data_IF_941372716592
#
_entry.id   IF_941372716592
#
_cell.length_a   1.000
_cell.length_b   1.000
_cell.length_c   1.000
_cell.angle_alpha   90.00
_cell.angle_beta   90.00
_cell.angle_gamma   90.00
#
_symmetry.space_group_name_H-M   'P 1'
#
loop_
_entity.id
_entity.type
_entity.pdbx_description
1 polymer ?
#
# COMPACT_ATOMS: atom_id res chain seq x y z
N UNK A 1 25.83 -8.72 -40.79
CA UNK A 1 24.36 -7.96 -40.69
C UNK A 1 23.31 -8.67 -40.72
N UNK A 2 23.50 -8.37 -39.05
CA UNK A 2 22.50 -8.70 -37.90
C UNK A 2 21.20 -8.38 -38.23
N UNK A 3 20.42 -9.10 -38.53
CA UNK A 3 19.05 -8.32 -37.99
C UNK A 3 18.77 -7.90 -36.82
N UNK A 4 18.00 -6.88 -36.60
CA UNK A 4 17.61 -6.54 -34.50
C UNK A 4 16.13 -7.62 -34.54
N UNK A 5 16.21 -8.68 -33.20
CA UNK A 5 15.40 -8.58 -32.74
C UNK A 5 14.04 -7.74 -32.48
N UNK A 6 13.63 -7.78 -33.38
CA UNK A 6 11.92 -6.91 -32.62
C UNK A 6 11.42 -7.16 -31.30
N UNK A 7 11.46 -7.26 -30.37
CA UNK A 7 10.82 -7.13 -28.92
C UNK A 7 9.12 -6.83 -29.14
N UNK A 8 8.57 -7.86 -28.52
CA UNK A 8 7.09 -7.36 -29.28
C UNK A 8 6.98 -6.19 -28.12
N UNK A 9 6.52 -4.79 -28.85
CA UNK A 9 5.89 -3.83 -27.74
C UNK A 9 4.09 -4.08 -28.73
N UNK A 10 3.51 -5.20 -27.46
CA UNK A 10 1.90 -4.73 -27.56
C UNK A 10 1.94 -4.87 -26.09
N UNK A 11 1.91 -3.79 -24.92
CA UNK A 11 1.35 -4.01 -23.66
C UNK A 11 -0.08 -3.44 -24.21
N UNK A 12 -0.90 -4.40 -23.79
CA UNK A 12 -2.25 -4.18 -23.87
C UNK A 12 -2.95 -2.83 -22.95
N UNK A 13 -3.92 -2.19 -23.00
CA UNK A 13 -4.05 -1.06 -22.07
C UNK A 13 -4.53 -1.97 -20.77
N UNK A 14 -4.58 -3.29 -20.51
CA UNK A 14 -4.64 -3.97 -19.28
C UNK A 14 -3.77 -4.47 -18.94
N UNK A 15 -2.23 -4.60 -19.69
CA UNK A 15 -1.32 -4.03 -18.77
C UNK A 15 -0.68 -2.89 -17.75
N UNK A 16 -1.51 -2.27 -17.58
CA UNK A 16 -1.26 -1.27 -16.44
C UNK A 16 -0.28 -2.02 -15.51
N UNK A 17 0.34 -1.08 -14.79
CA UNK A 17 1.60 -1.61 -13.54
C UNK A 17 0.42 -2.17 -12.39
N UNK A 18 0.81 -3.56 -11.74
CA UNK A 18 -0.26 -3.92 -11.25
C UNK A 18 -0.59 -3.35 -9.86
N UNK A 19 0.59 -2.38 -9.12
CA UNK A 19 0.35 -1.46 -8.38
C UNK A 19 -1.24 -0.14 -9.00
N UNK A 20 -0.54 -0.04 -10.03
CA UNK A 20 -2.10 0.99 -10.85
C UNK A 20 -3.36 0.43 -10.17
N UNK A 21 -3.57 -1.28 -10.77
CA UNK A 21 -4.87 -1.72 -10.40
C UNK A 21 -5.30 -1.72 -8.76
N UNK A 22 -4.48 -1.96 -8.03
CA UNK A 22 -4.43 -2.03 -6.60
C UNK A 22 -5.39 -1.13 -6.02
N UNK A 23 -5.13 0.35 -6.37
CA UNK A 23 -5.91 1.45 -5.79
C UNK A 23 -7.47 1.27 -5.80
N UNK A 24 -7.95 0.85 -6.92
CA UNK A 24 -9.77 0.37 -6.71
C UNK A 24 -9.42 -0.83 -6.02
N UNK A 25 -8.66 -1.62 -5.04
CA UNK A 25 -9.03 -2.57 -4.28
C UNK A 25 -9.67 -2.23 -3.28
N UNK A 26 -8.54 -1.41 -2.32
CA UNK A 26 -9.21 -1.39 -0.91
C UNK A 26 -10.80 -0.46 -0.73
N UNK A 27 -10.68 0.59 -1.28
CA UNK A 27 -12.41 1.27 -1.16
C UNK A 27 -13.60 -0.20 -1.16
N UNK A 28 -13.09 -0.96 -2.74
CA UNK A 28 -14.05 -1.58 -3.05
C UNK A 28 -14.50 -2.80 -2.07
N UNK A 29 -13.23 -3.18 -1.36
CA UNK A 29 -13.27 -4.04 0.17
C UNK A 29 -13.99 -3.61 0.96
N UNK A 30 -13.85 -1.97 1.57
CA UNK A 30 -14.41 -1.66 2.43
C UNK A 30 -15.56 -1.24 2.29
N UNK A 31 -16.23 -0.68 0.69
CA UNK A 31 -17.79 -1.33 1.02
C UNK A 31 -18.28 -2.61 1.11
N UNK A 32 -17.53 -3.51 1.19
CA UNK A 32 -17.91 -4.93 0.74
C UNK A 32 -17.95 -5.54 2.48
N UNK A 33 -16.85 -4.65 3.22
CA UNK A 33 -17.38 -4.89 4.69
C UNK A 33 -17.90 -4.59 5.57
N UNK A 34 -18.67 -3.55 5.12
CA UNK A 34 -19.79 -3.16 5.51
C UNK A 34 -20.59 -3.12 4.99
N UNK A 35 -21.37 -3.87 3.68
CA UNK A 35 -21.98 -5.07 3.54
C UNK A 35 -22.41 -5.97 4.67
N UNK A 36 -21.04 -6.77 4.60
CA UNK A 36 -21.17 -8.12 5.70
C UNK A 36 -21.63 -7.30 7.16
N UNK A 37 -21.03 -6.68 7.07
CA UNK A 37 -21.24 -5.98 8.46
C UNK A 37 -23.06 -6.12 8.54
N UNK A 38 -23.34 -5.08 8.10
CA UNK A 38 -25.24 -4.81 7.82
C UNK A 38 -25.79 -6.28 7.63
N UNK A 39 -25.21 -6.85 7.02
CA UNK A 39 -25.89 -8.72 6.92
C UNK A 39 -26.20 -9.04 8.05
N UNK A 40 -24.96 -8.86 9.18
CA UNK A 40 -25.17 -9.87 10.51
C UNK A 40 -26.18 -9.50 11.36
N UNK A 41 -25.79 -7.98 11.29
CA UNK A 41 -27.01 -7.21 12.44
C UNK A 41 -28.30 -6.76 11.75
N UNK A 42 -28.64 -7.14 10.83
CA UNK A 42 -30.10 -6.86 10.30
C UNK A 42 -31.15 -8.01 10.51
N UNK A 43 -32.28 -8.07 11.27
CA UNK A 43 -33.13 -9.08 11.06
C UNK A 43 -34.15 -8.94 9.80
N UNK A 44 -34.43 -8.15 9.29
CA UNK A 44 -35.25 -7.70 8.00
C UNK A 44 -34.84 -8.62 6.95
N UNK A 45 -35.65 -9.47 6.16
CA UNK A 45 -35.46 -10.57 5.06
C UNK A 45 -35.15 -9.57 3.75
N UNK A 46 -36.15 -8.86 3.95
CA UNK A 46 -36.10 -8.22 2.45
C UNK A 46 -34.53 -7.07 2.58
N UNK A 47 -34.27 -6.60 3.42
CA UNK A 47 -32.94 -5.86 3.65
C UNK A 47 -31.94 -6.91 3.22
N UNK A 48 -31.86 -8.19 4.12
CA UNK A 48 -30.83 -9.22 4.11
C UNK A 48 -30.93 -9.56 2.43
N UNK A 49 -32.60 -9.84 1.59
CA UNK A 49 -32.03 -10.29 0.44
C UNK A 49 -31.52 -9.16 -0.55
N UNK A 50 -31.68 -8.07 -0.21
CA UNK A 50 -30.87 -6.96 -0.91
C UNK A 50 -29.46 -7.12 -0.76
N UNK A 51 -29.44 -7.27 0.31
CA UNK A 51 -27.39 -7.19 0.53
C UNK A 51 -26.54 -8.66 -0.25
N UNK A 52 -27.89 -9.65 -0.29
CA UNK A 52 -27.57 -11.04 -0.76
C UNK A 52 -27.27 -10.68 -1.90
N UNK A 53 -28.00 -9.86 -3.14
CA UNK A 53 -28.34 -9.28 -4.45
C UNK A 53 -26.90 -8.63 -4.37
N UNK A 54 -27.22 -7.40 -4.02
CA UNK A 54 -26.15 -6.54 -3.98
C UNK A 54 -24.73 -7.20 -3.98
N UNK A 55 -24.40 -8.31 -3.38
CA UNK A 55 -23.43 -8.51 -2.80
C UNK A 55 -22.80 -10.02 -3.99
N UNK A 56 -23.87 -10.68 -4.50
CA UNK A 56 -23.49 -11.34 -5.89
C UNK A 56 -23.61 -10.70 -7.26
N UNK A 57 -23.82 -9.49 -6.77
CA UNK A 57 -24.15 -8.42 -8.39
C UNK A 57 -22.23 -7.82 -7.97
N UNK A 58 -22.17 -7.47 -7.26
CA UNK A 58 -20.83 -7.20 -6.81
C UNK A 58 -19.15 -8.05 -7.09
N UNK A 59 -19.82 -9.18 -6.72
CA UNK A 59 -18.42 -10.45 -6.67
C UNK A 59 -18.74 -10.76 -8.38
N UNK A 60 -19.54 -10.64 -9.11
CA UNK A 60 -19.93 -11.23 -10.57
C UNK A 60 -19.22 -9.96 -11.46
N UNK A 61 -19.84 -9.16 -10.99
CA UNK A 61 -20.06 -7.75 -11.89
C UNK A 61 -18.39 -7.15 -11.54
N UNK A 62 -17.64 -6.69 -10.57
CA UNK A 62 -16.71 -6.37 -10.29
C UNK A 62 -15.50 -7.15 -10.03
N UNK A 63 -15.70 -7.68 -8.58
CA UNK A 63 -14.28 -8.64 -8.12
C UNK A 63 -13.97 -9.82 -9.32
N UNK A 64 -14.79 -10.50 -9.79
CA UNK A 64 -14.15 -11.51 -10.70
C UNK A 64 -13.68 -11.15 -11.90
N UNK A 65 -14.04 -9.90 -12.43
CA UNK A 65 -13.84 -9.10 -13.50
C UNK A 65 -12.77 -7.91 -13.20
N UNK A 66 -12.34 -7.95 -12.11
CA UNK A 66 -11.31 -6.30 -11.84
C UNK A 66 -9.90 -6.97 -12.61
N UNK A 67 -9.56 -5.98 -12.80
CA UNK A 67 -8.31 -6.14 -13.74
C UNK A 67 -6.78 -6.73 -12.68
N UNK A 68 -6.93 -6.04 -11.15
CA UNK A 68 -6.35 -6.36 -10.42
C UNK A 68 -6.17 -7.94 -10.02
N UNK A 69 -7.42 -8.82 -9.51
CA UNK A 69 -6.72 -10.26 -8.64
C UNK A 69 -6.73 -10.95 -10.32
N UNK A 70 -7.55 -10.59 -11.26
CA UNK A 70 -7.26 -11.36 -12.26
C UNK A 70 -5.58 -11.42 -13.04
N UNK A 71 -4.85 -10.31 -13.20
CA UNK A 71 -3.04 -10.34 -13.08
C UNK A 71 -2.48 -10.84 -12.42
N UNK A 72 -2.67 -10.10 -10.67
CA UNK A 72 -2.63 -10.62 -9.77
C UNK A 72 -2.71 -12.63 -9.40
N UNK A 73 -3.23 -13.06 -9.55
CA UNK A 73 -3.65 -14.55 -10.05
C UNK A 73 -2.97 -15.26 -11.49
N UNK A 74 -2.88 -14.48 -12.54
CA UNK A 74 -2.07 -15.05 -13.71
C UNK A 74 -0.78 -14.73 -13.57
N UNK A 75 -0.08 -13.74 -13.15
CA UNK A 75 1.20 -13.72 -12.81
C UNK A 75 2.15 -14.13 -11.59
N UNK A 76 1.21 -14.25 -10.47
CA UNK A 76 1.32 -14.81 -9.26
C UNK A 76 0.75 -15.31 -7.91
N UNK A 77 -0.30 -16.41 -8.72
CA UNK A 77 -1.16 -17.07 -8.18
C UNK A 77 -0.59 -18.04 -7.51
N UNK A 78 0.49 -18.51 -7.63
CA UNK A 78 1.62 -19.32 -6.52
C UNK A 78 1.73 -18.72 -5.51
N UNK A 79 2.27 -17.58 -5.53
CA UNK A 79 2.58 -16.66 -3.97
C UNK A 79 1.01 -16.29 -3.39
N UNK A 80 0.21 -16.07 -3.70
CA UNK A 80 -1.25 -15.88 -3.41
C UNK A 80 -1.37 -17.08 -2.89
N UNK A 81 -1.43 -18.59 -3.48
CA UNK A 81 -1.74 -19.88 -3.19
C UNK A 81 -1.12 -20.01 -1.99
N UNK A 82 0.33 -19.33 -1.63
CA UNK A 82 0.92 -20.03 -0.42
C UNK A 82 0.96 -18.87 0.58
N UNK A 83 0.67 -17.78 0.14
CA UNK A 83 0.00 -17.08 1.18
C UNK A 83 -1.75 -17.46 2.77
N UNK A 84 -2.20 -17.76 1.69
CA UNK A 84 -3.42 -18.57 2.25
C UNK A 84 -3.24 -19.68 2.44
N UNK A 85 -2.08 -20.59 1.97
CA UNK A 85 -1.90 -21.51 2.77
C UNK A 85 -1.27 -21.50 4.22
N UNK A 86 -0.92 -20.63 4.06
CA UNK A 86 0.03 -20.44 5.36
C UNK A 86 -1.00 -19.74 6.17
N UNK A 87 -1.81 -19.35 6.10
CA UNK A 87 -3.00 -18.78 7.16
C UNK A 87 -3.88 -19.78 7.34
N UNK A 88 -4.79 -21.10 6.36
CA UNK A 88 -4.97 -22.09 6.66
C UNK A 88 -4.79 -23.17 7.74
N UNK A 89 -3.25 -23.79 6.93
CA UNK A 89 -2.48 -24.74 7.47
C UNK A 89 -1.47 -25.18 8.92
N UNK A 90 -1.44 -23.74 9.19
CA UNK A 90 -0.79 -23.49 10.33
C UNK A 90 -0.98 -23.81 11.76
N UNK A 91 -0.38 -25.44 11.77
CA UNK A 91 -1.03 -25.63 13.33
C UNK A 91 -0.82 -25.03 14.73
N UNK A 92 -2.24 -24.55 15.52
CA UNK A 92 -2.14 -24.00 16.27
C UNK A 92 -1.57 -22.26 16.42
N UNK A 93 -2.41 -21.90 14.92
CA UNK A 93 -2.75 -20.66 14.60
C UNK A 93 -3.67 -20.33 13.57
N UNK A 94 -4.56 -19.63 14.29
CA UNK A 94 -6.10 -19.81 13.75
C UNK A 94 -6.34 -17.39 12.89
N UNK A 95 -6.49 -17.66 11.78
CA UNK A 95 -6.21 -16.19 10.75
C UNK A 95 -7.93 -15.97 10.88
N UNK A 96 -8.77 -15.78 11.11
CA UNK A 96 -10.59 -15.01 10.56
C UNK A 96 -10.56 -13.49 10.82
N UNK A 97 -11.68 -13.44 9.63
CA UNK A 97 -11.80 -12.30 9.64
C UNK A 97 -12.13 -11.26 11.03
N UNK A 98 -11.96 -10.11 11.53
CA UNK A 98 -12.29 -9.34 12.89
C UNK A 98 -13.47 -9.00 12.93
N UNK A 99 -13.72 -8.08 11.86
CA UNK A 99 -14.94 -7.20 11.27
C UNK A 99 -16.42 -7.16 10.93
N UNK A 100 -15.94 -8.57 10.45
CA UNK A 100 -17.46 -9.38 9.52
C UNK A 100 -17.44 -10.84 10.43
N UNK A 101 -18.20 -11.16 10.97
CA UNK A 101 -18.97 -12.13 11.42
C UNK A 101 -18.45 -14.05 10.05
N UNK A 102 -18.22 -14.91 10.94
CA UNK A 102 -17.80 -16.13 10.10
C UNK A 102 -19.49 -16.74 9.81
N UNK A 103 -19.57 -17.62 8.95
CA UNK A 103 -20.81 -18.68 8.75
C UNK A 103 -21.73 -17.36 8.13
N UNK A 104 -21.65 -16.44 7.10
CA UNK A 104 -22.59 -16.27 6.07
C UNK A 104 -23.01 -17.04 5.18
N UNK A 105 -24.71 -17.28 4.91
CA UNK A 105 -24.78 -18.19 4.32
C UNK A 105 -24.49 -17.96 2.54
N UNK A 106 -24.21 -16.55 2.06
CA UNK A 106 -23.97 -16.33 0.71
C UNK A 106 -22.58 -15.89 0.76
N UNK A 107 -21.61 -16.42 1.64
CA UNK A 107 -20.14 -16.32 1.31
C UNK A 107 -19.48 -17.10 1.74
N UNK A 108 -18.45 -17.89 1.25
CA UNK A 108 -17.53 -18.98 2.47
C UNK A 108 -16.52 -17.98 3.67
N UNK A 109 -16.58 -18.94 4.30
CA UNK A 109 -15.20 -18.03 5.26
C UNK A 109 -14.20 -17.92 4.42
N UNK A 110 -13.78 -18.84 3.89
CA UNK A 110 -12.19 -19.12 2.74
C UNK A 110 -12.19 -18.34 2.24
N UNK A 111 -13.38 -17.23 1.65
CA UNK A 111 -13.09 -16.36 0.58
C UNK A 111 -13.43 -15.29 1.51
N UNK A 112 -13.95 -14.93 2.29
CA UNK A 112 -14.05 -13.98 3.16
C UNK A 112 -12.56 -13.53 3.74
N UNK A 113 -11.53 -15.00 3.97
CA UNK A 113 -10.26 -14.88 4.13
C UNK A 113 -9.51 -14.58 2.77
N UNK A 114 -9.81 -14.60 1.87
CA UNK A 114 -9.34 -14.50 0.75
C UNK A 114 -9.33 -12.70 0.24
N UNK A 115 -10.61 -12.35 0.02
CA UNK A 115 -10.72 -11.44 0.02
C UNK A 115 -10.17 -10.12 0.87
N UNK A 116 -9.15 -10.45 2.35
CA UNK A 116 -8.77 -9.93 3.04
C UNK A 116 -7.01 -9.90 2.62
N UNK A 117 -7.29 -10.82 2.25
CA UNK A 117 -5.86 -11.22 1.79
C UNK A 117 -5.66 -10.13 0.75
N UNK A 118 -5.97 -10.28 -0.45
CA UNK A 118 -6.00 -9.73 -1.62
C UNK A 118 -5.84 -8.41 -1.45
N UNK A 119 -7.02 -7.41 -0.29
CA UNK A 119 -6.79 -6.32 0.46
C UNK A 119 -5.34 -6.01 0.85
N UNK A 120 -4.75 -6.81 1.38
CA UNK A 120 -3.82 -7.04 2.38
C UNK A 120 -2.53 -6.42 1.35
N UNK A 121 -2.49 -7.43 0.08
CA UNK A 121 -1.44 -7.17 -1.19
C UNK A 121 -1.53 -6.25 -1.72
N UNK A 122 -3.00 -5.77 -1.71
CA UNK A 122 -3.09 -3.97 -2.34
C UNK A 122 -2.68 -3.52 -1.97
N UNK A 123 -3.05 -3.04 -0.78
CA UNK A 123 -2.13 -2.16 0.51
C UNK A 123 -0.68 -2.37 0.16
N UNK A 124 -0.31 -3.33 0.00
CA UNK A 124 1.25 -3.69 0.00
C UNK A 124 1.83 -3.00 -0.63
N UNK A 125 1.38 -3.84 -1.94
CA UNK A 125 1.65 -3.16 -3.69
C UNK A 125 1.92 -1.32 -3.25
N UNK A 126 0.66 -0.60 -2.84
CA UNK A 126 0.67 0.98 -2.88
C UNK A 126 1.39 1.25 -2.04
N UNK A 127 1.64 0.25 -0.70
CA UNK A 127 2.69 1.49 0.01
C UNK A 127 4.15 1.28 -0.32
N UNK A 128 3.85 0.26 -1.02
CA UNK A 128 5.71 0.26 -1.80
C UNK A 128 6.14 0.89 -3.01
N UNK A 129 4.88 0.91 -3.75
CA UNK A 129 5.50 1.71 -4.94
C UNK A 129 4.81 2.95 -5.02
N UNK A 130 4.43 3.74 -4.07
CA UNK A 130 3.92 5.18 -3.93
C UNK A 130 4.01 5.92 -2.01
N UNK A 131 5.11 5.78 -1.94
CA UNK A 131 5.01 6.21 0.03
C UNK A 131 4.65 7.33 -0.06
N UNK A 132 4.27 8.50 -0.96
CA UNK A 132 3.86 9.97 -0.67
C UNK A 132 2.26 9.68 -0.16
N UNK A 133 1.18 8.68 -0.44
CA UNK A 133 0.22 8.23 0.15
C UNK A 133 0.63 8.17 1.49
N UNK A 134 1.73 8.24 2.25
CA UNK A 134 2.16 7.87 3.89
C UNK A 134 3.18 9.30 3.67
N UNK A 135 2.81 10.82 3.58
CA UNK A 135 3.60 11.67 3.63
C UNK A 135 4.63 11.71 4.73
N UNK A 136 4.16 11.32 6.24
CA UNK A 136 4.58 11.86 7.21
C UNK A 136 5.78 9.76 7.48
N UNK A 137 4.86 9.18 7.35
CA UNK A 137 5.71 7.97 7.58
C UNK A 137 6.68 7.65 6.44
N UNK A 138 6.35 7.84 4.97
CA UNK A 138 7.71 7.76 4.09
C UNK A 138 8.49 8.25 4.68
N UNK A 139 8.80 9.87 4.90
CA UNK A 139 9.58 10.65 5.62
C UNK A 139 10.23 9.85 6.68
N UNK A 140 9.60 9.58 7.60
CA UNK A 140 9.72 8.87 9.16
C UNK A 140 10.73 7.35 8.51
N UNK A 141 10.45 7.08 7.45
CA UNK A 141 11.01 5.22 6.79
C UNK A 141 12.36 6.44 5.90
N UNK A 142 12.17 7.05 5.58
CA UNK A 142 13.22 7.93 4.61
C UNK A 142 12.99 7.05 3.07
N UNK A 143 11.43 6.69 3.42
CA UNK A 143 10.87 6.14 1.80
C UNK A 143 10.73 7.36 1.20
N UNK A 144 10.43 8.82 1.63
CA UNK A 144 10.53 10.08 0.85
C UNK A 144 11.41 11.16 1.88
N UNK A 145 12.63 11.59 0.97
CA UNK A 145 13.48 12.43 1.33
C UNK A 145 12.91 13.79 0.39
N UNK A 146 13.06 14.59 1.61
CA UNK A 146 13.19 16.35 0.86
C UNK A 146 14.05 16.56 -0.21
N UNK A 147 13.42 17.26 -1.17
CA UNK A 147 14.49 17.71 -2.13
C UNK A 147 14.90 19.01 -1.14
N UNK A 148 16.59 19.23 -1.67
CA UNK A 148 17.05 20.56 -0.86
C UNK A 148 17.76 20.86 -2.12
N UNK A 149 17.48 22.42 -2.75
CA UNK A 149 18.22 22.77 -3.75
C UNK A 149 19.80 22.48 -4.36
N UNK A 150 19.98 22.22 -4.94
CA UNK A 150 21.92 21.93 -5.54
C UNK A 150 22.59 23.23 -5.00
N UNK A 151 23.37 22.87 -4.98
CA UNK A 151 25.02 23.58 -4.69
C UNK A 151 25.07 24.87 -5.60
N UNK A 152 24.32 24.63 -7.57
CA UNK A 152 24.29 25.20 -8.17
C UNK A 152 23.24 26.26 -8.05
N UNK A 153 22.12 25.60 -7.46
CA UNK A 153 21.05 27.04 -7.22
C UNK A 153 21.17 27.75 -6.14
N UNK A 154 22.16 26.89 -4.77
CA UNK A 154 22.44 27.82 -3.55
C UNK A 154 23.51 28.59 -4.10
N UNK A 155 24.50 28.85 -5.05
CA UNK A 155 25.50 29.33 -5.65
C UNK A 155 25.05 30.52 -6.39
N UNK A 156 24.07 30.29 -7.15
CA UNK A 156 23.37 31.72 -7.97
C UNK A 156 22.54 32.08 -7.17
N UNK A 157 21.65 32.13 -6.05
CA UNK A 157 20.67 32.08 -5.33
C UNK A 157 21.85 33.70 -4.66
N UNK A 158 22.64 32.81 -4.08
CA UNK A 158 23.69 33.78 -3.15
C UNK A 158 23.88 34.93 -4.17
N UNK A 159 24.82 34.92 -5.33
CA UNK A 159 25.43 36.01 -6.47
C UNK A 159 24.02 36.82 -6.74
N UNK A 160 22.77 36.27 -6.74
CA UNK A 160 21.51 37.46 -7.35
C UNK A 160 21.17 38.25 -5.93
N UNK A 161 21.49 37.60 -4.42
CA UNK A 161 20.98 38.35 -3.53
C UNK A 161 22.20 39.37 -3.27
N UNK A 162 23.55 39.14 -3.76
CA UNK A 162 24.16 40.16 -3.09
C UNK A 162 24.18 41.32 -4.51
N UNK A 163 23.81 40.68 -5.75
CA UNK A 163 23.84 41.80 -6.91
C UNK A 163 22.63 42.74 -6.42
N UNK A 164 21.43 42.43 -5.97
CA UNK A 164 19.73 43.23 -5.52
C UNK A 164 20.27 43.88 -4.88
N UNK A 165 21.32 43.65 -3.58
CA UNK A 165 21.35 44.28 -2.11
C UNK A 165 22.49 45.59 -2.82
N UNK A 166 23.34 45.47 -3.63
CA UNK A 166 24.38 46.16 -4.05
C UNK A 166 23.91 47.25 -5.05
N UNK A 167 22.94 46.89 -5.83
CA UNK A 167 22.05 47.73 -6.79
C UNK A 167 20.84 48.51 -5.93
N UNK A 168 20.15 47.83 -4.52
CA UNK A 168 19.75 48.26 -3.40
C UNK A 168 18.03 47.97 -4.01
N UNK A 169 18.16 47.54 -5.37
CA UNK A 169 16.71 47.08 -5.71
C UNK A 169 15.69 46.70 -4.58
N UNK A 170 14.26 47.11 -4.20
CA UNK A 170 13.30 46.40 -4.17
C UNK A 170 12.50 45.60 -3.90
N UNK A 171 12.37 44.15 -3.77
CA UNK A 171 12.01 42.92 -4.70
C UNK A 171 11.17 42.18 -3.53
N UNK A 172 10.59 43.21 -2.76
CA UNK A 172 9.53 42.56 -1.96
C UNK A 172 9.99 41.66 -0.48
N UNK A 173 8.63 40.35 -1.07
CA UNK A 173 9.10 38.81 -0.57
C UNK A 173 9.61 37.72 -1.04
N UNK A 174 10.10 38.34 -2.49
CA UNK A 174 11.03 37.38 -2.77
C UNK A 174 12.35 37.54 -2.49
N UNK A 175 12.44 38.47 -1.32
CA UNK A 175 13.84 38.36 -0.47
C UNK A 175 13.96 37.33 0.36
N UNK A 176 12.68 36.43 0.90
CA UNK A 176 12.68 36.02 2.06
C UNK A 176 13.04 34.45 0.99
N UNK A 177 12.29 34.17 0.06
CA UNK A 177 12.86 33.05 -1.18
C UNK A 177 14.50 33.10 -1.46
N UNK A 178 14.54 34.46 -1.77
CA UNK A 178 15.85 34.23 -2.16
C UNK A 178 16.82 33.45 -1.21
N UNK A 179 16.72 34.29 -0.26
CA UNK A 179 17.65 33.74 1.42
C UNK A 179 17.35 32.68 1.44
N UNK A 180 16.67 31.93 1.38
CA UNK A 180 16.63 30.22 2.07
C UNK A 180 16.73 29.74 0.79
N UNK A 181 16.75 29.77 -0.17
CA UNK A 181 17.99 29.39 -1.37
C UNK A 181 18.78 29.16 -0.97
N UNK A 182 19.57 31.03 -0.82
CA UNK A 182 20.71 30.92 -0.54
C UNK A 182 21.53 30.30 0.32
N UNK A 183 20.86 29.66 1.74
CA UNK A 183 21.33 28.72 2.60
C UNK A 183 21.08 27.59 1.91
N UNK A 184 20.52 27.04 1.14
CA UNK A 184 20.23 25.70 0.97
C UNK A 184 19.42 25.15 1.13
N UNK A 185 18.27 25.82 1.76
CA UNK A 185 17.09 25.41 2.32
C UNK A 185 16.02 25.57 1.19
N UNK A 186 14.51 24.80 1.30
CA UNK A 186 14.13 24.48 0.41
C UNK A 186 12.44 25.66 0.57
N UNK A 187 12.17 26.04 -0.61
CA UNK A 187 10.66 27.05 -0.14
C UNK A 187 9.57 26.95 -0.25
N UNK A 188 9.60 24.80 -0.19
CA UNK A 188 7.97 24.51 -0.42
C UNK A 188 8.83 22.58 0.07
N UNK A 189 8.04 22.00 0.69
CA UNK A 189 7.99 20.69 1.08
C UNK A 189 7.50 20.01 -0.19
N UNK A 190 8.90 19.15 -0.59
CA UNK A 190 8.89 18.69 -2.26
C UNK A 190 9.29 17.35 -1.67
N UNK A 191 8.79 16.57 -1.39
CA UNK A 191 9.13 14.74 -1.21
C UNK A 191 9.56 14.10 -2.43
N UNK A 192 10.74 13.47 -2.53
CA UNK A 192 10.82 12.80 -3.78
C UNK A 192 11.17 11.05 -2.84
N UNK A 193 10.86 10.18 -3.98
CA UNK A 193 10.77 8.55 -3.47
C UNK A 193 12.17 8.26 -3.10
N UNK A 194 12.51 7.87 -2.14
CA UNK A 194 14.15 7.23 -1.84
C UNK A 194 13.83 5.39 -2.92
N UNK A 195 14.89 5.42 -3.69
CA UNK A 195 15.47 4.38 -4.80
C UNK A 195 15.78 3.36 -3.88
N UNK A 196 15.97 3.99 -2.16
CA UNK A 196 16.61 2.67 -1.32
C UNK A 196 15.77 1.56 -1.09
N UNK A 197 16.25 0.18 -1.28
CA UNK A 197 15.25 -1.27 -0.98
C UNK A 197 14.52 -0.96 0.61
N UNK A 198 15.58 -1.08 1.59
CA UNK A 198 15.24 -1.10 3.27
C UNK A 198 14.10 -0.21 3.44
N UNK A 199 13.78 1.37 2.77
CA UNK A 199 13.01 2.06 3.12
C UNK A 199 11.66 1.35 2.27
N UNK A 200 11.52 0.95 0.53
CA UNK A 200 10.22 0.63 0.62
C UNK A 200 9.96 -0.60 1.14
N UNK A 201 10.87 -1.61 1.67
CA UNK A 201 10.38 -3.06 2.22
C UNK A 201 9.88 -2.63 3.58
N UNK A 202 10.16 -1.22 4.08
CA UNK A 202 9.81 -1.30 5.60
C UNK A 202 7.85 -0.43 5.46
N UNK A 203 8.30 0.26 4.49
CA UNK A 203 6.77 0.90 4.55
C UNK A 203 5.73 -0.32 3.36
N UNK A 204 6.01 -1.54 3.14
CA UNK A 204 5.56 -3.03 3.02
C UNK A 204 4.93 -3.38 4.15
N UNK A 205 6.02 -3.50 4.86
CA UNK A 205 6.13 -4.27 6.00
C UNK A 205 5.41 -3.57 6.90
N UNK A 206 5.06 -2.85 7.39
CA UNK A 206 4.13 -1.99 8.03
C UNK A 206 2.78 -1.89 7.67
N UNK A 207 2.37 -1.39 6.12
CA UNK A 207 1.40 -1.84 5.78
C UNK A 207 0.52 -3.08 5.99
N UNK A 208 1.48 -4.43 5.51
CA UNK A 208 0.91 -5.31 5.60
C UNK A 208 0.76 -5.36 7.46
N UNK A 209 1.35 -5.00 7.86
CA UNK A 209 0.95 -5.49 9.63
C UNK A 209 0.05 -4.38 10.13
N UNK A 210 -0.55 -3.30 9.91
CA UNK A 210 -1.48 -2.47 10.24
C UNK A 210 -2.62 -3.28 9.33
N UNK A 211 -3.12 -3.61 7.82
CA UNK A 211 -3.65 -4.15 7.84
C UNK A 211 -4.17 -5.50 8.06
N UNK A 212 -3.41 -6.44 8.47
CA UNK A 212 -3.65 -7.39 8.89
C UNK A 212 -3.93 -7.64 10.52
N UNK A 213 -3.63 -6.41 11.31
CA UNK A 213 -4.49 -6.26 12.79
C UNK A 213 -5.41 -5.77 12.39
N UNK A 214 -6.12 -4.75 12.04
CA UNK A 214 -7.41 -4.36 11.20
C UNK A 214 -8.27 -5.65 10.70
N UNK A 215 -8.19 -6.20 9.71
CA UNK A 215 -9.05 -7.12 9.17
C UNK A 215 -8.90 -8.49 9.77
N UNK A 216 -7.69 -8.84 10.43
CA UNK A 216 -7.85 -10.53 11.14
C UNK A 216 -7.27 -10.25 12.47
N UNK A 217 -8.51 -11.14 13.12
CA UNK A 217 -8.18 -11.83 14.58
C UNK A 217 -6.86 -13.16 14.23
N UNK A 218 -5.86 -12.76 14.79
CA UNK A 218 -4.64 -13.79 14.58
C UNK A 218 -4.68 -14.22 15.81
N UNK A 219 -5.06 -15.22 16.03
CA UNK A 219 -4.24 -16.57 17.08
C UNK A 219 -3.06 -17.23 16.79
N UNK A 220 -2.06 -16.71 17.26
CA UNK A 220 -0.93 -17.79 17.06
C UNK A 220 0.01 -18.27 18.07
N UNK A 221 0.56 -19.17 18.30
CA UNK A 221 1.47 -19.79 19.34
C UNK A 221 2.39 -18.51 19.67
N UNK A 222 2.80 -17.33 18.69
CA UNK A 222 3.55 -16.57 18.92
C UNK A 222 2.65 -15.62 19.52
N UNK A 223 3.69 -14.40 18.98
CA UNK A 223 2.97 -12.96 19.27
C UNK A 223 1.85 -12.46 18.79
N UNK A 224 0.62 -13.32 17.98
CA UNK A 224 -0.33 -12.97 17.72
C UNK A 224 0.15 -11.69 16.55
N UNK A 225 0.52 -12.35 15.41
CA UNK A 225 0.82 -11.63 14.25
C UNK A 225 0.90 -12.27 12.12
N UNK A 226 1.00 -11.38 12.08
CA UNK A 226 0.66 -11.75 10.19
C UNK A 226 2.09 -13.01 9.69
N UNK A 227 2.34 -14.11 9.44
CA UNK A 227 3.08 -14.79 9.09
C UNK A 227 4.54 -14.28 8.59
N UNK A 228 5.36 -13.90 8.92
CA UNK A 228 6.64 -12.92 8.22
C UNK A 228 6.78 -13.88 6.65
N UNK A 229 6.93 -15.49 6.49
CA UNK A 229 6.59 -16.07 5.52
C UNK A 229 5.54 -15.63 4.44
N UNK A 230 4.22 -15.03 5.20
CA UNK A 230 3.40 -14.48 3.96
C UNK A 230 4.08 -13.16 3.34
N UNK A 231 4.51 -12.11 4.66
CA UNK A 231 5.05 -10.88 4.04
C UNK A 231 6.17 -11.22 2.98
N UNK A 232 7.53 -11.77 3.14
CA UNK A 232 7.62 -12.70 2.47
C UNK A 232 7.26 -13.16 0.94
N UNK A 233 6.33 -13.65 0.78
CA UNK A 233 5.83 -14.25 -0.16
C UNK A 233 5.16 -12.62 -1.13
N UNK A 234 4.61 -11.69 -0.59
CA UNK A 234 4.09 -10.54 -0.58
C UNK A 234 5.44 -9.77 -1.06
N UNK A 235 6.33 -10.21 -1.13
CA UNK A 235 7.65 -8.69 -1.13
C UNK A 235 8.46 -9.64 -2.99
N UNK A 236 7.74 -10.83 -3.25
CA UNK A 236 8.08 -11.48 -4.59
C UNK A 236 6.93 -11.06 -5.17
N UNK A 237 5.99 -11.03 -4.85
CA UNK A 237 4.83 -9.62 -5.74
C UNK A 237 4.77 -8.66 -6.09
N UNK A 238 5.63 -7.69 -5.42
CA UNK A 238 6.15 -6.42 -5.48
C UNK A 238 7.51 -6.39 -6.41
N UNK A 239 8.15 -8.26 -6.52
CA UNK A 239 9.56 -7.93 -6.77
C UNK A 239 10.67 -7.33 -5.83
N UNK A 240 10.32 -7.11 -4.66
CA UNK A 240 11.54 -6.48 -4.16
C UNK A 240 13.21 -7.35 -4.16
N UNK A 241 14.24 -6.13 -4.48
CA UNK A 241 15.18 -6.89 -4.16
C UNK A 241 15.78 -6.52 -3.40
N UNK A 242 16.94 -6.87 -2.59
CA UNK A 242 17.03 -7.89 -2.51
C UNK A 242 16.04 -8.55 -1.47
N UNK A 243 15.86 -9.96 -1.52
CA UNK A 243 14.86 -11.00 -1.42
C UNK A 243 15.06 -10.95 0.23
N UNK A 244 14.19 -10.30 0.84
CA UNK A 244 14.16 -10.14 2.59
C UNK A 244 13.95 -11.44 3.47
N UNK A 245 15.01 -11.90 4.41
CA UNK A 245 14.33 -13.29 4.89
C UNK A 245 13.40 -12.96 6.40
N UNK A 246 13.34 -13.90 7.50
CA UNK A 246 12.61 -13.07 8.46
C UNK A 246 13.49 -12.77 9.48
N UNK A 247 14.52 -12.59 9.32
CA UNK A 247 15.68 -12.21 10.03
C UNK A 247 15.30 -9.96 9.97
N UNK A 248 15.41 -9.91 8.91
CA UNK A 248 15.11 -8.81 7.83
C UNK A 248 13.47 -8.10 8.13
N UNK A 249 12.44 -9.45 8.20
CA UNK A 249 10.90 -8.84 8.14
C UNK A 249 10.55 -8.48 9.24
N UNK A 250 10.49 -9.66 10.49
CA UNK A 250 10.45 -9.56 11.64
C UNK A 250 10.50 -8.44 12.55
N UNK A 251 11.87 -7.75 12.83
CA UNK A 251 12.30 -6.76 13.30
C UNK A 251 11.05 -5.30 12.87
N UNK A 252 10.59 -5.61 11.59
CA UNK A 252 10.27 -4.25 10.82
C UNK A 252 8.97 -4.82 11.73
N UNK A 253 8.18 -5.52 11.31
CA UNK A 253 6.91 -5.94 11.88
C UNK A 253 6.78 -5.83 13.60
N UNK A 254 7.57 -6.04 13.87
CA UNK A 254 7.49 -5.75 15.50
C UNK A 254 7.74 -4.26 15.81
N UNK A 255 7.95 -3.32 15.23
CA UNK A 255 8.31 -2.23 15.50
C UNK A 255 6.72 -1.24 15.20
N UNK A 256 5.90 -2.40 14.72
CA UNK A 256 4.55 -1.45 14.26
C UNK A 256 3.27 -2.22 14.74
N UNK A 257 3.43 -3.72 15.19
CA UNK A 257 2.64 -4.49 15.84
C UNK A 257 2.05 -4.31 17.15
N UNK A 258 0.81 -4.08 16.91
CA UNK A 258 -0.49 -3.71 18.62
C UNK A 258 0.37 -2.20 18.37
N UNK A 259 -0.16 -1.47 18.02
CA UNK A 259 0.37 0.07 18.17
C UNK A 259 -1.10 0.96 17.76
N UNK A 260 -1.76 1.49 18.72
CA UNK A 260 -3.11 2.18 18.60
C UNK A 260 -3.19 3.70 17.96
N UNK A 261 -1.82 4.07 17.88
CA UNK A 261 -1.52 5.63 17.19
C UNK A 261 -0.99 4.83 15.23
N UNK A 262 -1.28 4.05 14.83
CA UNK A 262 -0.86 3.93 13.66
C UNK A 262 -2.15 3.43 12.74
N UNK A 263 -2.19 3.93 11.87
CA UNK A 263 -3.52 3.55 11.05
C UNK A 263 -3.11 3.16 9.68
N UNK A 264 -3.61 2.03 9.08
CA UNK A 264 -2.95 1.30 7.74
C UNK A 264 -3.90 2.58 6.48
N UNK A 265 -2.99 2.18 5.28
CA UNK A 265 -3.55 3.66 4.36
C UNK A 265 -4.85 3.45 3.22
N UNK A 266 -5.55 1.83 3.69
CA UNK A 266 -6.77 1.78 2.84
C UNK A 266 -7.72 2.34 3.65
N UNK A 267 -7.76 2.89 5.12
CA UNK A 267 -8.60 3.95 5.61
C UNK A 267 -8.56 5.43 5.47
N UNK A 268 -7.61 5.92 4.39
CA UNK A 268 -7.18 7.41 4.15
C UNK A 268 -7.87 7.42 2.75
N UNK A 269 -8.03 6.80 2.16
CA UNK A 269 -8.08 6.88 0.67
C UNK A 269 -9.11 7.92 0.24
N UNK A 270 -10.35 8.34 1.15
CA UNK A 270 -11.28 9.17 0.52
C UNK A 270 -10.96 10.50 0.33
N UNK A 271 -9.41 10.68 0.28
CA UNK A 271 -8.90 12.02 -0.26
C UNK A 271 -7.78 12.29 -0.96
N UNK A 272 -7.78 11.10 -1.98
CA UNK A 272 -6.81 11.00 -2.95
C UNK A 272 -7.24 11.43 -4.30
N UNK A 273 -7.38 12.41 -4.62
CA UNK A 273 -8.37 12.95 -6.20
C UNK A 273 -7.22 11.73 -7.53
#
# INVERSE_FOLDING_TARGET
MDEPETYPQETSAEDGQLWQLAFEYPPLYEALEDLFVQASVTSDQDTLNGIIHAYQKTEEETFKTIAFERILNDRFGHSVKYILSLLNKTHGSTFTPKRVPLGLDFITDERQLELIVLNIIAGALIAYHIPEVYKEDGKNTGALKQLYPSEKVTNLAKKLNEAIRDERLWVGDFKHSLWDLSHGEPLETQLLRSNKPKNKLECLVKEVTLLSERHLTMRTKGKGRFPSLAIIAITKIVQHFPEPDRRTVSPIQKKYAKKDNEEPLATKWINYP
#
